data_IF_576315870064
#
_entry.id   IF_576315870064
#
_cell.length_a   1.000
_cell.length_b   1.000
_cell.length_c   1.000
_cell.angle_alpha   90.00
_cell.angle_beta   90.00
_cell.angle_gamma   90.00
#
_symmetry.space_group_name_H-M   'P 1'
#
loop_
_entity.id
_entity.type
_entity.pdbx_description
1 polymer ?
#
# COMPACT_ATOMS: atom_id res chain seq x y z
N UNK A 1 4.46 64.06 -49.50
CA UNK A 1 4.88 63.35 -48.21
C UNK A 1 3.50 61.87 -47.97
N UNK A 2 3.87 61.31 -48.28
CA UNK A 2 3.34 60.35 -47.18
C UNK A 2 3.65 59.29 -46.33
N UNK A 3 2.89 59.63 -45.52
CA UNK A 3 3.13 58.89 -44.09
C UNK A 3 3.04 57.78 -43.68
N UNK A 4 3.68 56.32 -43.74
CA UNK A 4 2.67 54.61 -43.46
C UNK A 4 2.59 54.37 -42.61
N UNK A 5 1.29 53.94 -41.99
CA UNK A 5 1.27 53.64 -41.13
C UNK A 5 1.44 52.24 -40.42
N UNK A 6 2.47 51.83 -39.59
CA UNK A 6 2.69 50.33 -39.61
C UNK A 6 2.03 50.16 -38.39
N UNK A 7 0.91 48.76 -38.73
CA UNK A 7 0.02 48.49 -37.97
C UNK A 7 0.82 47.09 -37.58
N UNK A 8 1.03 47.45 -35.86
CA UNK A 8 1.90 46.12 -35.33
C UNK A 8 0.63 45.40 -34.87
N UNK A 9 0.54 43.94 -35.46
CA UNK A 9 -0.42 43.01 -35.12
C UNK A 9 0.42 41.70 -33.53
N UNK A 10 -0.18 42.53 -32.89
CA UNK A 10 0.60 41.45 -31.46
C UNK A 10 -0.17 40.33 -31.21
N UNK A 11 0.37 39.12 -31.31
CA UNK A 11 0.34 37.69 -31.35
C UNK A 11 -0.27 37.41 -29.98
N UNK A 12 -1.38 37.35 -29.85
CA UNK A 12 -1.87 36.53 -28.21
C UNK A 12 -1.27 35.48 -28.02
N UNK A 13 -0.67 34.63 -27.41
CA UNK A 13 -0.21 33.32 -27.20
C UNK A 13 -1.03 33.15 -26.03
N UNK A 14 -2.01 32.69 -26.15
CA UNK A 14 -2.95 31.93 -25.63
C UNK A 14 -2.26 30.17 -24.92
N UNK A 15 -1.16 30.43 -23.70
CA UNK A 15 -1.39 29.67 -22.94
C UNK A 15 -2.61 28.77 -22.35
N UNK A 16 -2.64 27.15 -22.97
CA UNK A 16 -3.88 26.71 -22.33
C UNK A 16 -3.30 25.61 -21.23
N UNK A 17 -3.65 26.47 -20.55
CA UNK A 17 -3.48 26.19 -19.60
C UNK A 17 -4.26 24.66 -18.93
N UNK A 18 -3.38 23.48 -19.47
CA UNK A 18 -3.96 22.64 -19.26
C UNK A 18 -4.80 22.25 -17.87
N UNK A 19 -5.94 21.69 -17.85
CA UNK A 19 -7.04 21.54 -17.04
C UNK A 19 -6.41 20.11 -16.52
N UNK A 20 -5.93 19.89 -14.90
CA UNK A 20 -6.08 18.64 -14.32
C UNK A 20 -7.28 17.75 -14.34
N UNK A 21 -7.22 16.72 -14.97
CA UNK A 21 -8.18 15.59 -15.21
C UNK A 21 -8.59 15.63 -14.15
N UNK A 22 -10.18 15.65 -13.72
CA UNK A 22 -10.71 15.61 -12.16
C UNK A 22 -10.77 13.89 -12.05
N UNK A 23 -10.06 13.35 -10.59
CA UNK A 23 -10.01 12.17 -9.97
C UNK A 23 -11.26 11.20 -9.99
N UNK A 24 -10.60 10.01 -10.00
CA UNK A 24 -11.95 8.72 -11.19
C UNK A 24 -13.07 8.56 -9.66
N UNK A 25 -11.64 8.80 -8.51
CA UNK A 25 -12.78 7.72 -7.46
C UNK A 25 -12.45 9.44 -6.00
N UNK A 26 -13.79 9.55 -5.36
CA UNK A 26 -14.07 10.65 -4.33
C UNK A 26 -12.79 10.19 -3.10
N UNK A 27 -12.80 8.84 -2.68
CA UNK A 27 -12.01 8.73 -1.93
C UNK A 27 -11.03 7.79 -1.78
N UNK A 28 -10.23 7.66 -1.16
CA UNK A 28 -8.51 6.29 -0.80
C UNK A 28 -9.24 5.21 -1.76
N UNK A 29 -8.18 4.50 -2.29
CA UNK A 29 -8.57 3.30 -3.24
C UNK A 29 -9.49 2.05 -2.69
N UNK A 30 -9.04 1.90 -1.78
CA UNK A 30 -9.22 1.23 -0.36
C UNK A 30 -10.71 1.28 0.61
N UNK A 31 -11.17 2.41 -0.23
CA UNK A 31 -12.99 2.73 0.55
C UNK A 31 -13.68 3.12 -1.02
N UNK A 32 -13.32 1.83 -1.67
CA UNK A 32 -14.15 1.89 -3.16
C UNK A 32 -14.85 0.51 -3.07
N UNK A 33 -15.86 0.23 -4.07
CA UNK A 33 -16.40 -1.31 -3.83
C UNK A 33 -15.81 -2.06 -4.91
N UNK A 34 -14.35 -2.23 -4.99
CA UNK A 34 -13.74 -2.99 -6.27
C UNK A 34 -12.62 -4.03 -5.53
N UNK A 35 -13.01 -5.34 -6.03
CA UNK A 35 -11.91 -6.20 -5.39
C UNK A 35 -10.51 -6.16 -6.12
N UNK A 36 -9.56 -5.47 -5.34
CA UNK A 36 -8.31 -5.16 -6.42
C UNK A 36 -7.35 -6.79 -5.66
N UNK A 37 -7.52 -7.05 -4.73
CA UNK A 37 -6.59 -8.66 -4.03
C UNK A 37 -7.43 -9.37 -3.43
N UNK A 38 -8.01 -10.66 -3.54
CA UNK A 38 -8.50 -11.45 -3.20
C UNK A 38 -7.94 -12.54 -2.15
N UNK A 39 -9.17 -13.43 -1.24
CA UNK A 39 -8.41 -13.99 -0.70
C UNK A 39 -7.59 -15.59 -1.05
N UNK A 40 -8.25 -15.16 -2.54
CA UNK A 40 -8.10 -16.19 -3.65
C UNK A 40 -6.39 -16.63 -4.20
N UNK A 41 -5.90 -15.32 -3.99
CA UNK A 41 -4.59 -14.85 -4.58
C UNK A 41 -3.59 -15.95 -4.27
N UNK A 42 -2.50 -15.68 -5.12
CA UNK A 42 -1.05 -16.14 -4.43
C UNK A 42 -0.66 -16.02 -3.16
N UNK A 43 -0.51 -16.86 -2.09
CA UNK A 43 0.02 -16.00 -1.08
C UNK A 43 0.97 -16.68 -0.56
N UNK A 44 2.05 -16.42 0.08
CA UNK A 44 3.36 -16.85 0.60
C UNK A 44 3.58 -17.17 1.79
N UNK A 45 2.68 -17.26 2.71
CA UNK A 45 2.16 -17.43 4.19
C UNK A 45 2.50 -19.15 3.95
N UNK A 46 3.99 -19.12 4.99
CA UNK A 46 3.72 -20.40 5.36
C UNK A 46 3.31 -20.94 7.13
N UNK A 47 3.36 -19.80 7.74
CA UNK A 47 2.82 -20.17 8.92
C UNK A 47 3.48 -19.02 10.14
N UNK A 48 2.14 -19.13 11.04
CA UNK A 48 2.91 -18.19 12.07
C UNK A 48 3.35 -18.89 13.36
N UNK A 49 4.62 -18.29 14.24
CA UNK A 49 4.99 -18.85 15.26
C UNK A 49 5.08 -17.52 16.34
N UNK A 50 5.12 -18.17 17.64
CA UNK A 50 4.88 -17.39 18.64
C UNK A 50 5.95 -17.23 19.32
N UNK A 51 7.06 -16.09 19.53
CA UNK A 51 8.15 -16.28 19.97
C UNK A 51 8.30 -15.72 21.29
N UNK A 52 8.03 -14.81 21.54
CA UNK A 52 7.99 -14.63 22.83
C UNK A 52 7.27 -13.42 23.18
N UNK A 53 7.25 -12.81 24.72
CA UNK A 53 6.56 -11.98 25.38
C UNK A 53 7.69 -10.28 25.80
N UNK A 54 7.32 -9.56 25.15
CA UNK A 54 8.33 -8.39 24.72
C UNK A 54 8.08 -7.04 25.24
N UNK A 55 9.13 -6.30 25.05
CA UNK A 55 9.25 -4.71 25.19
C UNK A 55 9.27 -4.32 24.16
N UNK A 56 8.12 -4.09 22.99
CA UNK A 56 8.38 -3.23 22.00
C UNK A 56 8.06 -1.83 21.52
N UNK A 57 8.27 -1.31 20.46
CA UNK A 57 7.95 -0.03 20.39
C UNK A 57 6.37 -0.30 19.56
N UNK A 58 5.15 0.33 20.11
CA UNK A 58 3.79 0.09 19.62
C UNK A 58 3.50 1.75 19.53
N UNK A 59 3.63 2.39 18.71
CA UNK A 59 3.44 3.79 18.17
C UNK A 59 1.49 3.19 17.89
N UNK A 60 0.68 4.41 18.78
CA UNK A 60 -0.25 4.23 18.86
C UNK A 60 -1.43 5.86 18.41
N UNK A 61 -2.09 6.27 17.61
CA UNK A 61 -2.64 7.44 17.10
C UNK A 61 -3.17 7.99 18.72
N UNK A 62 -3.78 7.48 18.91
CA UNK A 62 -4.82 7.79 20.51
C UNK A 62 -3.99 7.87 21.75
N UNK A 63 -2.36 7.32 21.72
CA UNK A 63 -1.57 7.69 23.03
C UNK A 63 0.11 8.23 22.56
N UNK A 64 0.48 8.67 23.56
CA UNK A 64 1.65 9.39 23.37
C UNK A 64 2.66 8.48 23.64
N UNK A 65 2.11 7.30 24.37
CA UNK A 65 3.84 6.13 25.05
C UNK A 65 3.79 5.35 23.22
N UNK A 66 5.71 5.25 22.88
CA UNK A 66 5.77 5.01 22.22
C UNK A 66 5.82 3.27 22.12
N UNK A 67 5.92 2.68 23.66
CA UNK A 67 6.82 1.31 24.00
C UNK A 67 5.33 1.08 24.92
N UNK A 68 5.30 -0.37 24.64
CA UNK A 68 4.38 -1.55 25.69
C UNK A 68 5.32 -2.20 26.06
N UNK A 69 4.92 -2.77 27.08
CA UNK A 69 5.64 -4.17 28.26
C UNK A 69 4.57 -4.79 27.51
N UNK A 70 5.18 -6.33 27.68
CA UNK A 70 4.79 -7.51 27.71
C UNK A 70 3.40 -7.81 26.68
N UNK A 71 4.46 -7.14 25.65
CA UNK A 71 3.94 -7.53 23.69
C UNK A 71 3.67 -8.93 23.38
N UNK A 72 2.48 -9.44 22.70
CA UNK A 72 2.68 -10.98 22.30
C UNK A 72 3.55 -10.49 20.75
N UNK A 73 4.94 -11.02 20.82
CA UNK A 73 5.58 -11.04 19.12
C UNK A 73 5.33 -12.57 18.74
N UNK A 74 5.05 -12.43 17.16
CA UNK A 74 4.54 -13.47 16.43
C UNK A 74 5.75 -13.30 15.23
N UNK A 75 6.07 -14.13 14.63
CA UNK A 75 6.84 -14.04 13.62
C UNK A 75 5.96 -14.45 12.42
N UNK A 76 5.39 -14.14 11.20
CA UNK A 76 5.05 -14.72 9.54
C UNK A 76 5.98 -15.26 9.38
N UNK A 77 6.20 -16.29 8.91
CA UNK A 77 7.10 -16.69 8.11
C UNK A 77 6.97 -17.23 6.53
N UNK A 78 7.62 -16.96 5.67
CA UNK A 78 6.85 -17.11 4.50
C UNK A 78 7.75 -18.11 3.36
N UNK A 79 7.18 -18.82 2.05
CA UNK A 79 7.55 -19.65 1.27
C UNK A 79 9.16 -19.19 0.18
N UNK A 80 9.08 -17.91 0.43
CA UNK A 80 10.53 -17.98 -0.26
C UNK A 80 11.25 -17.22 0.62
N UNK A 81 11.20 -17.06 2.06
CA UNK A 81 11.90 -17.30 3.10
C UNK A 81 12.68 -15.83 3.57
N UNK A 82 11.20 -15.05 3.13
CA UNK A 82 10.94 -13.22 4.32
C UNK A 82 10.36 -13.86 5.24
N UNK A 83 10.43 -13.08 6.27
CA UNK A 83 9.49 -13.09 7.82
C UNK A 83 9.40 -11.87 7.89
N UNK A 84 8.57 -11.93 8.43
CA UNK A 84 8.08 -10.54 9.28
C UNK A 84 7.21 -10.82 10.15
N UNK A 85 7.76 -9.47 11.08
CA UNK A 85 7.52 -9.71 12.87
C UNK A 85 5.77 -9.20 13.03
N UNK A 86 5.07 -9.90 13.95
CA UNK A 86 3.50 -8.96 14.26
C UNK A 86 3.53 -9.20 15.59
N UNK A 87 3.41 -8.08 16.19
CA UNK A 87 3.31 -7.06 17.63
C UNK A 87 2.19 -6.83 17.94
N UNK A 88 1.36 -7.97 18.89
CA UNK A 88 -0.25 -7.89 19.13
C UNK A 88 0.11 -7.48 20.63
N UNK A 89 -1.13 -5.99 20.85
CA UNK A 89 -1.13 -5.29 22.01
C UNK A 89 -0.97 -6.02 23.28
N UNK A 90 -0.45 -5.83 24.51
CA UNK A 90 -1.26 -6.86 25.65
C UNK A 90 -2.63 -6.48 26.14
N UNK A 91 -3.38 -5.40 25.61
CA UNK A 91 -4.68 -5.00 25.65
C UNK A 91 -5.42 -6.52 25.05
N UNK A 92 -5.21 -7.48 23.77
CA UNK A 92 -5.47 -8.43 23.74
C UNK A 92 -6.13 -9.08 24.82
N UNK A 93 -5.29 -9.26 26.18
CA UNK A 93 -5.61 -10.01 27.11
C UNK A 93 -4.91 -11.38 27.36
N UNK A 94 -5.83 -12.49 26.20
CA UNK A 94 -5.11 -13.71 26.49
C UNK A 94 -4.56 -13.90 25.11
N UNK A 95 -3.24 -15.15 25.25
CA UNK A 95 -2.69 -15.53 23.92
C UNK A 95 -3.57 -16.01 22.68
N UNK A 96 -4.83 -16.40 23.12
CA UNK A 96 -5.76 -17.32 21.76
C UNK A 96 -6.65 -16.24 21.25
N UNK A 97 -6.43 -14.62 22.02
CA UNK A 97 -6.77 -13.63 20.92
C UNK A 97 -5.92 -12.67 19.90
N UNK A 98 -4.62 -13.26 20.91
CA UNK A 98 -3.42 -12.43 20.36
C UNK A 98 -2.90 -13.22 18.93
N UNK A 99 -3.07 -14.26 18.74
CA UNK A 99 -2.93 -15.62 18.07
C UNK A 99 -4.16 -15.19 16.68
N UNK A 100 -5.00 -15.11 16.91
CA UNK A 100 -6.18 -14.61 15.73
C UNK A 100 -6.01 -14.09 15.84
N UNK A 101 -5.59 -12.61 15.76
CA UNK A 101 -5.36 -11.34 15.75
C UNK A 101 -4.14 -11.15 14.50
N UNK A 102 -2.94 -11.99 15.39
CA UNK A 102 -1.98 -12.28 14.26
C UNK A 102 -1.62 -12.68 12.84
N UNK A 103 -2.94 -13.83 13.15
CA UNK A 103 -2.93 -14.85 11.94
C UNK A 103 -3.93 -14.22 10.67
N UNK A 104 -4.99 -13.17 11.42
CA UNK A 104 -5.77 -12.70 10.62
C UNK A 104 -4.74 -11.62 9.95
N UNK A 105 -3.73 -11.01 10.29
CA UNK A 105 -2.97 -9.76 9.35
C UNK A 105 -1.86 -10.45 8.70
N UNK A 106 -1.24 -11.85 9.48
CA UNK A 106 -0.48 -12.16 8.72
C UNK A 106 -0.70 -12.66 7.24
N UNK A 107 -1.81 -13.02 6.99
CA UNK A 107 -2.34 -13.56 5.38
C UNK A 107 -2.31 -13.04 4.43
N UNK A 108 -3.08 -11.45 4.74
CA UNK A 108 -2.67 -10.19 4.02
C UNK A 108 -1.38 -10.11 3.68
N UNK A 109 -0.29 -10.10 4.56
CA UNK A 109 1.09 -10.01 4.18
C UNK A 109 1.76 -10.87 3.59
N UNK A 110 1.40 -12.42 3.03
CA UNK A 110 1.84 -13.45 2.82
C UNK A 110 1.25 -13.31 1.24
N UNK A 111 -0.02 -12.17 1.02
CA UNK A 111 0.10 -11.83 -0.22
C UNK A 111 0.61 -10.84 -1.15
N UNK A 112 1.48 -10.01 -0.53
CA UNK A 112 2.08 -8.70 -1.18
C UNK A 112 3.18 -9.38 -1.27
N UNK A 113 3.79 -8.62 -2.60
CA UNK A 113 5.12 -8.85 -3.44
C UNK A 113 5.98 -9.21 -2.41
N UNK A 114 6.97 -10.09 -2.69
CA UNK A 114 8.43 -10.55 -2.31
C UNK A 114 9.32 -9.20 -1.74
N UNK A 115 9.05 -8.14 -2.33
CA UNK A 115 9.99 -7.08 -2.28
C UNK A 115 9.74 -6.39 -1.40
N UNK A 116 8.29 -6.24 -1.18
CA UNK A 116 7.63 -5.48 0.25
C UNK A 116 7.63 -5.97 1.20
N UNK A 117 7.54 -7.51 1.30
CA UNK A 117 8.22 -8.54 2.91
C UNK A 117 9.64 -8.57 3.33
N UNK A 118 10.45 -8.53 2.04
CA UNK A 118 11.57 -8.57 2.43
C UNK A 118 12.39 -6.60 3.26
N UNK A 119 11.18 -6.02 2.78
CA UNK A 119 11.84 -4.62 3.57
C UNK A 119 10.97 -4.04 4.93
N UNK A 120 9.69 -4.92 4.63
CA UNK A 120 8.50 -4.85 5.98
C UNK A 120 9.40 -5.31 7.32
N UNK A 121 9.44 -4.71 8.13
CA UNK A 121 10.29 -5.42 9.79
C UNK A 121 9.14 -6.16 9.88
N UNK A 122 8.24 -4.80 10.80
CA UNK A 122 7.09 -5.65 11.69
C UNK A 122 5.84 -4.56 11.56
N UNK A 123 4.85 -5.38 11.51
CA UNK A 123 3.40 -5.03 11.88
C UNK A 123 2.87 -5.09 13.61
N UNK A 124 2.61 -3.65 13.97
CA UNK A 124 1.84 -3.79 14.74
C UNK A 124 0.22 -3.21 15.02
N UNK A 125 -0.31 -4.20 16.49
CA UNK A 125 -1.40 -4.68 16.39
C UNK A 125 -2.07 -4.65 17.23
N UNK A 126 -3.00 -3.18 17.91
CA UNK A 126 -3.82 -2.82 18.73
C UNK A 126 -5.21 -2.95 19.01
N UNK A 127 -5.65 -2.93 19.83
CA UNK A 127 -6.86 -3.84 20.71
C UNK A 127 -7.89 -1.72 20.49
N UNK A 128 -8.85 -2.06 19.54
CA UNK A 128 -9.78 -1.06 19.34
C UNK A 128 -9.73 -0.61 18.09
N UNK A 129 -10.74 0.82 17.80
CA UNK A 129 -10.95 0.93 16.59
C UNK A 129 -10.34 2.73 16.14
N UNK A 130 -9.62 2.20 15.29
CA UNK A 130 -8.80 3.52 14.84
C UNK A 130 -8.31 3.36 13.68
N UNK A 131 -8.12 4.19 12.22
CA UNK A 131 -7.60 4.14 10.97
C UNK A 131 -6.07 3.36 10.92
N UNK A 132 -5.45 2.74 10.27
CA UNK A 132 -4.03 2.23 9.90
C UNK A 132 -3.25 3.34 9.81
N UNK A 133 -2.12 3.28 9.81
CA UNK A 133 -0.75 3.94 9.24
C UNK A 133 0.66 3.31 9.20
N UNK A 134 1.37 3.89 8.47
CA UNK A 134 2.78 3.38 8.18
C UNK A 134 3.74 4.32 8.44
N UNK A 135 4.95 3.83 8.35
CA UNK A 135 6.27 4.85 9.08
C UNK A 135 7.18 4.15 8.16
N UNK A 136 7.68 5.10 7.20
CA UNK A 136 8.93 4.56 6.22
C UNK A 136 10.13 4.25 6.65
N UNK A 137 10.78 5.00 7.39
CA UNK A 137 12.27 4.55 7.96
C UNK A 137 12.06 3.57 9.14
N UNK A 138 10.99 3.30 9.95
CA UNK A 138 10.64 1.88 11.02
C UNK A 138 10.31 0.94 9.76
N UNK A 139 9.85 1.15 8.77
CA UNK A 139 9.35 0.29 7.86
C UNK A 139 8.07 -0.96 8.45
N UNK A 140 7.40 -0.15 9.13
CA UNK A 140 6.08 -0.76 9.64
C UNK A 140 4.99 -0.18 9.08
N UNK A 141 3.77 -0.81 9.62
CA UNK A 141 2.48 -0.36 9.48
C UNK A 141 1.73 -0.67 10.76
N UNK A 142 0.75 0.23 11.17
CA UNK A 142 -0.07 -0.21 12.64
C UNK A 142 -1.50 -0.37 11.93
N UNK A 143 -2.30 -1.28 12.46
CA UNK A 143 -3.43 -1.30 12.75
C UNK A 143 -4.28 -1.56 13.76
N UNK A 144 -5.51 -2.00 13.58
CA UNK A 144 -6.67 -1.64 15.13
C UNK A 144 -7.27 -2.46 14.58
N UNK A 145 -7.64 -3.80 15.47
CA UNK A 145 -8.48 -4.74 16.10
C UNK A 145 -10.18 -4.59 15.48
N UNK A 146 -10.06 -3.32 15.86
CA UNK A 146 -12.71 -2.93 15.30
C UNK A 146 -12.28 -2.96 13.81
N UNK A 147 -11.22 -2.05 13.27
CA UNK A 147 -11.22 -1.76 11.89
C UNK A 147 -10.70 -3.09 10.94
N UNK A 148 -9.93 -3.81 11.40
CA UNK A 148 -9.49 -4.73 10.85
C UNK A 148 -10.85 -5.93 10.87
N UNK A 149 -11.37 -5.95 11.94
CA UNK A 149 -13.00 -7.08 11.84
C UNK A 149 -13.51 -6.39 10.94
N UNK A 150 -14.01 -4.57 10.80
CA UNK A 150 -14.78 -4.22 9.46
C UNK A 150 -14.21 -4.53 8.28
N UNK A 151 -12.52 -4.35 8.20
CA UNK A 151 -12.35 -4.69 6.29
C UNK A 151 -12.33 -6.20 5.75
N UNK A 152 -11.66 -6.89 7.22
CA UNK A 152 -12.59 -8.54 6.87
C UNK A 152 -13.69 -8.56 6.27
N UNK A 153 -15.15 -7.93 7.03
CA UNK A 153 -16.08 -7.79 6.45
C UNK A 153 -16.64 -7.60 5.72
N UNK A 154 -15.95 -6.06 4.91
CA UNK A 154 -16.00 -5.54 3.72
C UNK A 154 -14.76 -6.14 2.58
N UNK A 155 -13.98 -6.99 3.16
CA UNK A 155 -13.02 -7.72 1.90
C UNK A 155 -12.22 -6.86 1.22
N UNK A 156 -11.71 -6.42 2.35
CA UNK A 156 -10.99 -4.41 1.72
C UNK A 156 -9.44 -4.90 2.96
N UNK A 157 -9.06 -5.98 3.78
CA UNK A 157 -8.30 -6.05 4.39
C UNK A 157 -6.88 -6.23 3.89
N UNK A 158 -6.68 -6.89 2.38
CA UNK A 158 -5.67 -7.51 1.94
C UNK A 158 -5.29 -5.89 1.15
N UNK A 159 -5.93 -4.94 0.68
CA UNK A 159 -6.13 -3.76 0.16
C UNK A 159 -5.61 -2.59 0.98
N UNK A 160 -6.13 -2.75 2.25
CA UNK A 160 -5.37 -1.82 3.19
C UNK A 160 -4.60 -2.82 3.57
N UNK A 161 -3.91 -3.88 3.94
CA UNK A 161 -2.45 -4.02 4.40
C UNK A 161 -1.66 -3.94 3.01
N UNK A 162 -2.03 -4.02 1.61
CA UNK A 162 -1.14 -3.38 1.04
C UNK A 162 -1.01 -1.92 0.70
N UNK A 163 -2.12 -1.16 0.66
CA UNK A 163 -1.56 0.37 0.98
C UNK A 163 -0.48 0.72 2.03
N UNK A 164 -1.11 -0.14 3.41
CA UNK A 164 0.20 0.50 4.21
C UNK A 164 1.58 -0.08 3.76
N UNK A 165 1.47 -1.21 3.20
CA UNK A 165 2.73 -2.12 3.53
C UNK A 165 3.33 -0.89 2.32
N UNK A 166 3.27 -0.25 1.14
CA UNK A 166 3.84 1.12 0.07
C UNK A 166 4.19 2.18 1.04
N UNK A 167 3.22 2.35 1.57
CA UNK A 167 4.06 3.40 2.53
C UNK A 167 5.06 2.84 3.43
N UNK A 168 5.30 1.48 4.20
CA UNK A 168 6.43 1.61 5.13
C UNK A 168 7.49 0.76 4.06
N UNK A 169 7.14 0.25 2.54
CA UNK A 169 8.60 -0.07 1.98
C UNK A 169 8.73 0.55 0.78
N UNK A 170 8.00 1.27 0.09
CA UNK A 170 8.13 2.03 -1.13
C UNK A 170 8.25 3.42 -0.70
N UNK A 171 7.35 4.01 -0.30
CA UNK A 171 7.88 5.86 0.21
C UNK A 171 8.82 6.06 0.16
N UNK A 172 10.10 5.55 1.02
CA UNK A 172 11.16 6.07 0.86
C UNK A 172 12.00 4.14 -0.38
N UNK A 173 12.06 4.18 -1.13
CA UNK A 173 12.87 5.72 -2.00
C UNK A 173 11.87 6.71 -3.01
N UNK A 174 10.71 6.60 -3.32
CA UNK A 174 10.22 6.01 -4.46
C UNK A 174 9.17 7.59 -4.42
N UNK A 175 8.18 7.79 -3.46
CA UNK A 175 7.19 8.55 -3.29
C UNK A 175 8.00 10.13 -3.64
N UNK A 176 9.29 10.94 -3.17
CA UNK A 176 10.21 11.65 -3.13
C UNK A 176 11.23 11.74 -4.64
N UNK A 177 11.47 10.69 -5.21
CA UNK A 177 12.04 10.55 -6.41
C UNK A 177 12.02 11.38 -7.42
N UNK A 178 13.01 11.52 -8.51
CA UNK A 178 12.37 12.28 -9.62
C UNK A 178 12.18 11.75 -11.10
N UNK A 179 11.66 10.45 -10.67
CA UNK A 179 11.08 9.72 -11.63
C UNK A 179 9.70 9.17 -10.97
N UNK A 180 9.63 9.35 -9.58
CA UNK A 180 7.77 9.16 -9.48
C UNK A 180 7.62 11.03 -9.87
N UNK A 181 8.26 11.42 -9.23
CA UNK A 181 7.32 13.08 -10.28
C UNK A 181 7.85 13.80 -11.23
N UNK A 182 8.10 12.88 -12.03
CA UNK A 182 8.14 12.98 -13.63
C UNK A 182 6.75 12.22 -14.30
N UNK A 183 6.83 11.07 -13.64
CA UNK A 183 5.63 10.43 -13.89
C UNK A 183 4.04 11.18 -13.73
N UNK A 184 4.29 11.59 -12.12
CA UNK A 184 2.94 12.11 -11.77
C UNK A 184 3.07 13.30 -12.43
N UNK A 185 3.74 14.28 -12.74
CA UNK A 185 3.36 15.42 -13.78
C UNK A 185 3.42 15.37 -15.41
N UNK A 186 3.88 13.49 -15.79
CA UNK A 186 3.46 13.16 -17.00
C UNK A 186 2.07 13.22 -17.55
N UNK A 187 1.61 12.50 -16.03
CA UNK A 187 -0.32 11.79 -16.13
C UNK A 187 -0.90 13.03 -15.98
N UNK A 188 -0.93 13.93 -15.43
CA UNK A 188 -1.50 15.75 -15.28
C UNK A 188 -2.67 15.30 -14.64
N UNK A 189 -2.49 14.22 -13.95
CA UNK A 189 -3.67 13.71 -13.00
C UNK A 189 -3.73 12.95 -11.87
N UNK A 190 -4.42 12.55 -11.27
CA UNK A 190 -4.47 11.67 -9.67
C UNK A 190 -5.64 10.49 -10.04
N UNK A 191 -5.78 9.41 -9.69
CA UNK A 191 -6.50 8.53 -9.77
C UNK A 191 -7.65 8.65 -8.25
N UNK A 192 -7.62 9.48 -7.20
CA UNK A 192 -8.30 9.18 -5.90
C UNK A 192 -8.47 10.71 -5.71
N UNK A 193 -9.42 11.28 -5.36
CA UNK A 193 -9.29 12.66 -4.67
C UNK A 193 -8.37 12.63 -3.45
N UNK A 194 -8.24 11.94 -3.17
CA UNK A 194 -7.42 11.55 -1.85
C UNK A 194 -5.78 11.81 -1.87
N UNK A 195 -5.50 11.37 -3.50
CA UNK A 195 -4.21 11.22 -3.72
C UNK A 195 -4.02 12.41 -4.46
N UNK A 196 -5.05 13.10 -4.75
CA UNK A 196 -4.70 14.60 -5.46
C UNK A 196 -4.46 15.82 -4.27
N UNK A 197 -5.56 15.48 -3.11
CA UNK A 197 -5.27 16.33 -1.82
C UNK A 197 -3.95 15.94 -1.31
N UNK A 198 -3.50 14.72 -1.27
CA UNK A 198 -2.23 14.54 -0.62
C UNK A 198 -0.93 13.92 -1.46
N UNK A 199 -0.86 14.62 -2.91
CA UNK A 199 0.01 13.96 -3.81
C UNK A 199 1.75 13.91 -3.28
N UNK A 200 2.21 13.86 -1.90
CA UNK A 200 3.36 13.28 -2.31
C UNK A 200 3.69 12.34 -0.58
N UNK A 201 2.12 11.87 -0.23
CA UNK A 201 1.77 11.41 0.73
C UNK A 201 0.85 10.18 0.46
N UNK A 202 0.41 10.14 -0.95
CA UNK A 202 -0.57 9.42 -1.21
C UNK A 202 -0.60 8.35 -2.51
N UNK A 203 -0.60 8.97 -3.34
CA UNK A 203 -0.21 9.11 -4.94
C UNK A 203 0.53 7.96 -4.93
N UNK A 204 1.41 6.97 -4.08
CA UNK A 204 2.16 6.16 -4.53
C UNK A 204 1.40 4.78 -4.09
N UNK A 205 0.92 4.91 -3.02
CA UNK A 205 -0.26 3.93 -2.60
C UNK A 205 -1.14 3.83 -2.88
N UNK A 206 -1.68 5.06 -3.61
CA UNK A 206 -3.33 4.67 -4.05
C UNK A 206 -3.43 4.38 -5.74
N UNK A 207 -2.07 4.50 -5.98
CA UNK A 207 -1.68 4.27 -7.50
C UNK A 207 -0.94 2.99 -7.96
N UNK A 208 -0.43 2.30 -6.85
CA UNK A 208 0.27 1.09 -6.57
C UNK A 208 -0.90 -0.16 -6.42
N UNK A 209 -2.01 0.08 -6.00
CA UNK A 209 -3.16 -0.67 -5.92
C UNK A 209 -3.72 -1.08 -7.00
N UNK A 210 -3.72 0.05 -7.84
CA UNK A 210 -4.82 -0.20 -9.29
C UNK A 210 -3.46 -1.23 -10.12
N UNK A 211 -2.44 -0.67 -9.86
CA UNK A 211 -1.22 -1.34 -10.83
C UNK A 211 -1.12 -2.15 -10.71
N UNK A 212 -0.87 -3.40 -9.27
CA UNK A 212 -0.71 -4.22 -8.84
C UNK A 212 -2.40 -4.98 -9.25
N UNK A 213 -3.40 -4.29 -9.68
CA UNK A 213 -4.88 -5.17 -10.09
C UNK A 213 -4.51 -5.26 -11.58
N UNK A 214 -4.33 -4.64 -12.35
CA UNK A 214 -4.47 -4.23 -13.62
C UNK A 214 -2.58 -4.81 -14.26
N UNK A 215 -1.65 -5.26 -13.54
CA UNK A 215 -0.78 -5.50 -14.53
C UNK A 215 -0.60 -7.20 -13.86
N UNK A 216 -0.87 -7.40 -12.29
CA UNK A 216 -0.84 -8.88 -12.08
C UNK A 216 -1.69 -9.44 -12.33
N UNK A 217 -3.11 -8.74 -12.33
CA UNK A 217 -4.42 -9.67 -13.09
C UNK A 217 -5.05 -9.02 -13.72
N UNK A 218 -4.82 -9.44 -15.45
CA UNK A 218 -5.51 -8.42 -15.67
C UNK A 218 -6.73 -8.87 -16.06
N UNK A 219 -7.93 -7.81 -15.81
CA UNK A 219 -9.31 -8.19 -16.30
C UNK A 219 -10.28 -8.41 -15.38
N UNK A 220 -9.36 -8.18 -13.93
CA UNK A 220 -9.87 -8.63 -12.48
C UNK A 220 -11.11 -7.36 -12.21
N UNK A 221 -10.49 -6.36 -12.60
CA UNK A 221 -11.28 -5.16 -12.40
C UNK A 221 -12.44 -4.96 -13.82
N UNK A 222 -13.42 -4.38 -13.79
CA UNK A 222 -14.49 -4.12 -14.81
C UNK A 222 -13.61 -3.21 -16.13
N UNK A 223 -14.07 -3.53 -16.76
CA UNK A 223 -13.06 -3.20 -18.27
C UNK A 223 -13.41 -1.20 -18.52
N UNK A 224 -14.24 -0.34 -18.09
CA UNK A 224 -14.33 0.46 -17.91
C UNK A 224 -13.36 0.96 -16.92
N UNK A 225 -13.11 0.65 -15.58
CA UNK A 225 -12.63 1.03 -14.97
C UNK A 225 -11.11 0.78 -15.42
N UNK A 226 -10.07 -0.23 -16.29
CA UNK A 226 -9.22 -0.65 -16.20
C UNK A 226 -8.89 0.73 -17.68
N UNK A 227 -10.04 0.64 -18.37
CA UNK A 227 -9.23 1.54 -19.50
C UNK A 227 -9.50 3.48 -19.07
N UNK A 228 -10.08 3.42 -17.94
CA UNK A 228 -9.89 4.74 -17.15
C UNK A 228 -8.77 4.77 -16.39
N UNK A 229 -8.37 3.68 -15.68
CA UNK A 229 -6.97 4.08 -15.18
C UNK A 229 -5.70 4.05 -15.78
N UNK A 230 -5.73 3.68 -17.37
CA UNK A 230 -4.44 3.16 -18.00
C UNK A 230 -4.39 4.76 -18.94
N UNK A 231 -5.59 4.92 -18.72
CA UNK A 231 -5.95 6.72 -19.48
C UNK A 231 -5.07 7.82 -18.77
N UNK A 232 -5.51 7.50 -17.14
CA UNK A 232 -4.96 8.90 -16.37
C UNK A 232 -3.68 8.73 -16.07
N UNK A 233 -3.11 7.58 -15.73
CA UNK A 233 -1.60 7.49 -15.06
C UNK A 233 -0.96 6.55 -15.86
N UNK A 234 -0.81 6.76 -17.12
CA UNK A 234 0.09 5.75 -17.88
C UNK A 234 1.43 6.13 -17.60
N UNK A 235 1.97 6.55 -17.32
CA UNK A 235 3.36 6.93 -17.44
C UNK A 235 4.00 6.43 -15.64
N UNK A 236 2.74 6.38 -14.52
CA UNK A 236 3.42 6.04 -13.13
C UNK A 236 2.67 4.12 -13.47
N UNK A 237 1.55 3.84 -14.02
CA UNK A 237 1.85 2.74 -14.28
C UNK A 237 3.05 1.93 -14.88
N UNK A 238 3.98 2.73 -15.75
CA UNK A 238 4.82 1.68 -16.33
C UNK A 238 6.24 1.84 -15.32
N UNK A 239 6.33 2.81 -14.55
CA UNK A 239 7.26 2.92 -13.24
C UNK A 239 6.59 1.86 -12.36
N UNK A 240 5.28 1.95 -12.23
CA UNK A 240 5.37 0.48 -10.88
C UNK A 240 5.65 -0.78 -11.65
N UNK A 241 5.03 -0.94 -12.77
CA UNK A 241 5.44 -2.15 -13.26
C UNK A 241 6.76 -2.72 -12.66
N UNK A 242 7.53 -1.57 -12.98
CA UNK A 242 8.78 -1.82 -12.88
C UNK A 242 9.47 -1.77 -11.29
N UNK A 243 8.86 -0.93 -10.66
CA UNK A 243 8.40 -1.07 -9.11
C UNK A 243 8.38 -2.36 -8.35
N UNK A 244 7.56 -2.82 -8.56
CA UNK A 244 6.49 -4.04 -7.88
C UNK A 244 6.75 -5.12 -8.55
N UNK A 245 7.61 -6.00 -9.41
CA UNK A 245 8.37 -6.45 -10.44
C UNK A 245 7.50 -7.52 -10.48
N UNK A 246 6.48 -6.66 -11.50
CA UNK A 246 4.98 -8.02 -11.73
C UNK A 246 4.98 -9.05 -12.14
N UNK A 247 6.22 -9.24 -12.89
CA UNK A 247 6.63 -10.57 -13.23
C UNK A 247 7.33 -11.61 -12.60
N UNK A 248 7.66 -11.61 -11.20
CA UNK A 248 8.58 -11.86 -10.28
C UNK A 248 7.30 -12.84 -9.36
N UNK A 249 7.05 -14.15 -9.21
CA UNK A 249 6.16 -14.44 -8.43
C UNK A 249 6.36 -14.93 -6.97
N UNK A 250 4.94 -14.67 -5.98
CA UNK A 250 4.52 -14.18 -4.79
C UNK A 250 4.91 -15.46 -4.34
N UNK A 251 5.26 -16.35 -4.65
CA UNK A 251 5.60 -17.61 -4.19
C UNK A 251 6.92 -18.35 -4.76
N UNK A 252 8.14 -18.07 -4.37
CA UNK A 252 9.00 -18.57 -4.22
C UNK A 252 9.56 -19.90 -3.67
N UNK A 253 9.54 -20.75 -3.72
CA UNK A 253 9.75 -22.02 -2.74
C UNK A 253 11.44 -22.14 -2.60
N UNK A 254 11.81 -21.73 -1.66
CA UNK A 254 12.98 -21.96 -1.57
C UNK A 254 13.47 -23.33 -0.58
N UNK A 255 14.36 -24.16 -1.12
CA UNK A 255 14.13 -25.19 -1.31
C UNK A 255 15.07 -25.94 0.50
N UNK A 256 15.43 -24.59 0.74
CA UNK A 256 15.85 -24.58 2.46
C UNK A 256 14.13 -24.25 3.61
N UNK A 257 13.35 -23.96 2.97
CA UNK A 257 12.13 -24.09 3.57
C UNK A 257 11.67 -25.22 4.64
N UNK A 258 12.00 -24.93 5.91
CA UNK A 258 11.66 -26.15 6.80
C UNK A 258 10.39 -26.43 7.29
N UNK A 259 9.29 -25.66 6.90
CA UNK A 259 8.24 -24.98 7.57
C UNK A 259 7.88 -24.87 9.38
N UNK A 260 7.38 -24.32 9.76
CA UNK A 260 6.55 -24.29 10.99
C UNK A 260 7.40 -25.49 11.95
N UNK A 261 7.95 -26.22 11.96
CA UNK A 261 8.58 -27.27 12.40
C UNK A 261 9.92 -26.64 12.96
N UNK A 262 9.86 -26.02 14.41
CA UNK A 262 11.01 -25.58 15.25
C UNK A 262 10.71 -26.04 16.29
#
# INVERSE_FOLDING_TARGET
MWSRILAATAAIVGGATAALAEPLYPNSVVSNELEFITTRDENALGCLVFQDRVRAEMPDKRREELFADDVFQFQARFTDGTQVDIYVHPDAGEMQRAEELANEISRPIGALPTLMRQKLRHVVVHIGDETGFAEDRGRFFTVYSDNMATRIENHDLEETVFHESVHATLDLPWADSAEWKQAQKADGGFITDYAARNPQGEDLAESALFAWALLRYPGRLPVEVEEAVRTAIPNRLELLEQILKMDEPIQQPIGSYQGCNG
#
